data_IF_566511457823
#
_entry.id   IF_566511457823
#
_cell.length_a   1.000
_cell.length_b   1.000
_cell.length_c   1.000
_cell.angle_alpha   90.00
_cell.angle_beta   90.00
_cell.angle_gamma   90.00
#
_symmetry.space_group_name_H-M   'P 1'
#
loop_
_entity.id
_entity.type
_entity.pdbx_description
1 polymer ?
#
# COMPACT_ATOMS: atom_id res chain seq x y z
N UNK A 1 11.11 -58.85 57.78
CA UNK A 1 12.69 -59.25 58.37
C UNK A 1 13.56 -59.06 57.41
N UNK A 2 14.63 -58.32 57.58
CA UNK A 2 15.97 -57.88 56.69
C UNK A 2 15.94 -57.61 55.03
N UNK A 3 16.34 -56.69 55.15
CA UNK A 3 17.16 -55.94 53.89
C UNK A 3 18.79 -56.28 53.92
N UNK A 4 19.25 -56.14 52.92
CA UNK A 4 20.33 -55.51 52.24
C UNK A 4 21.41 -56.23 52.48
N UNK A 5 22.61 -56.49 51.49
CA UNK A 5 23.75 -56.41 51.26
C UNK A 5 24.04 -55.62 49.54
N UNK A 6 25.51 -55.04 49.64
CA UNK A 6 25.90 -54.30 48.75
C UNK A 6 26.52 -54.75 47.45
N UNK A 7 26.62 -53.92 46.42
CA UNK A 7 27.68 -53.35 46.19
C UNK A 7 28.35 -54.10 44.74
N UNK A 8 28.60 -54.03 43.51
CA UNK A 8 29.69 -53.53 43.30
C UNK A 8 29.35 -53.28 41.90
N UNK A 9 29.86 -51.89 41.04
CA UNK A 9 30.01 -51.20 40.33
C UNK A 9 30.80 -51.77 38.61
N UNK A 10 30.16 -51.88 37.46
CA UNK A 10 31.12 -51.55 36.78
C UNK A 10 30.10 -51.15 35.08
N UNK A 11 30.24 -50.11 34.60
CA UNK A 11 29.48 -49.49 33.20
C UNK A 11 30.44 -50.36 32.70
N UNK A 12 29.85 -50.65 31.46
CA UNK A 12 30.41 -50.83 29.93
C UNK A 12 29.02 -51.16 28.78
N UNK A 13 29.21 -49.78 28.01
CA UNK A 13 28.88 -49.53 26.68
C UNK A 13 28.38 -50.17 25.42
N UNK A 14 27.14 -49.88 24.99
CA UNK A 14 26.48 -50.41 23.60
C UNK A 14 26.55 -51.27 22.71
N UNK A 15 25.38 -51.86 22.59
CA UNK A 15 24.65 -52.23 21.55
C UNK A 15 24.15 -53.00 21.40
N UNK A 16 22.25 -52.97 20.94
CA UNK A 16 21.54 -53.51 20.56
C UNK A 16 20.81 -53.13 19.39
N UNK A 17 21.05 -53.66 18.07
CA UNK A 17 20.61 -54.58 16.90
C UNK A 17 18.77 -54.04 16.44
N UNK A 18 19.39 -53.82 15.44
CA UNK A 18 17.76 -53.50 14.86
C UNK A 18 17.67 -55.21 14.10
N UNK A 19 16.10 -55.69 14.05
CA UNK A 19 16.00 -56.82 12.88
C UNK A 19 15.36 -56.42 11.26
N UNK A 20 15.75 -56.71 10.58
CA UNK A 20 15.36 -56.77 9.44
C UNK A 20 14.05 -57.66 8.85
N UNK A 21 13.84 -57.36 7.78
CA UNK A 21 12.78 -58.71 7.36
C UNK A 21 11.11 -57.36 6.74
N UNK A 22 10.85 -57.45 5.93
CA UNK A 22 10.93 -58.06 4.13
C UNK A 22 10.34 -57.10 3.16
N UNK A 23 10.78 -57.54 2.17
CA UNK A 23 10.08 -56.38 0.61
C UNK A 23 8.90 -56.99 0.51
N UNK A 24 7.83 -56.33 -0.05
CA UNK A 24 7.39 -55.89 -1.32
C UNK A 24 6.02 -55.56 -1.11
N UNK A 25 5.70 -54.12 -1.35
CA UNK A 25 5.35 -54.13 -3.28
C UNK A 25 5.35 -51.99 -3.43
N UNK A 26 5.48 -52.18 -4.93
CA UNK A 26 5.75 -50.79 -5.13
C UNK A 26 4.28 -50.45 -5.63
N UNK A 27 3.54 -49.28 -5.17
CA UNK A 27 3.10 -48.29 -6.31
C UNK A 27 2.69 -47.16 -5.49
N UNK A 28 3.95 -45.63 -5.90
CA UNK A 28 3.20 -44.47 -6.28
C UNK A 28 2.98 -43.53 -4.98
N UNK A 29 4.20 -43.26 -4.57
CA UNK A 29 4.35 -41.74 -3.63
C UNK A 29 5.99 -40.87 -4.24
N UNK A 30 5.71 -40.65 -4.87
CA UNK A 30 6.98 -39.95 -5.44
C UNK A 30 6.98 -38.48 -4.21
N UNK A 31 7.89 -38.72 -3.20
CA UNK A 31 8.58 -37.68 -2.53
C UNK A 31 8.45 -36.65 -3.69
N UNK A 32 7.89 -35.06 -2.99
CA UNK A 32 7.98 -34.12 -3.73
C UNK A 32 9.06 -33.22 -2.49
N UNK A 33 10.59 -33.59 -3.21
CA UNK A 33 11.68 -32.80 -2.98
C UNK A 33 11.23 -31.39 -3.21
N UNK A 34 11.15 -30.44 -2.55
CA UNK A 34 11.35 -29.06 -2.29
C UNK A 34 12.16 -28.43 -3.74
N UNK A 35 11.33 -27.79 -4.66
CA UNK A 35 11.95 -27.31 -6.15
C UNK A 35 13.10 -26.42 -5.59
N UNK A 36 13.73 -26.85 -6.28
CA UNK A 36 15.02 -25.70 -6.35
C UNK A 36 14.44 -24.85 -6.94
N UNK A 37 14.42 -23.55 -6.42
CA UNK A 37 13.87 -22.34 -6.87
C UNK A 37 15.61 -21.73 -7.33
N UNK A 38 15.53 -22.18 -8.94
CA UNK A 38 16.40 -21.46 -9.56
C UNK A 38 16.57 -19.65 -9.59
N UNK A 39 17.81 -19.60 -9.17
CA UNK A 39 17.89 -17.54 -9.08
C UNK A 39 17.33 -17.22 -10.49
N UNK A 40 16.42 -16.88 -10.33
CA UNK A 40 15.77 -15.73 -11.48
C UNK A 40 16.73 -14.92 -11.65
N UNK A 41 17.37 -14.74 -13.62
CA UNK A 41 18.06 -13.73 -13.91
C UNK A 41 18.03 -12.73 -13.15
N UNK A 42 19.41 -12.49 -12.75
CA UNK A 42 19.75 -10.30 -12.42
C UNK A 42 18.52 -9.78 -12.93
N UNK A 43 17.29 -9.47 -12.49
CA UNK A 43 16.15 -8.57 -12.88
C UNK A 43 17.06 -7.30 -13.44
N UNK A 44 16.36 -7.24 -15.09
CA UNK A 44 17.32 -6.67 -16.07
C UNK A 44 16.80 -5.37 -15.81
N UNK A 45 18.01 -4.29 -15.46
CA UNK A 45 17.79 -3.10 -14.70
C UNK A 45 17.14 -2.06 -15.45
N UNK A 46 16.25 -1.68 -15.33
CA UNK A 46 15.80 -0.72 -16.47
C UNK A 46 16.43 0.55 -17.11
N UNK A 47 16.45 0.46 -18.34
CA UNK A 47 17.68 0.85 -19.35
C UNK A 47 17.29 2.57 -18.83
N UNK A 48 18.12 3.09 -17.99
CA UNK A 48 18.64 4.64 -17.45
C UNK A 48 18.23 5.78 -18.23
N UNK A 49 18.44 5.54 -19.73
CA UNK A 49 18.75 6.31 -20.60
C UNK A 49 17.36 6.29 -21.52
N UNK A 50 16.13 5.21 -21.57
CA UNK A 50 15.19 5.15 -22.17
C UNK A 50 14.43 6.00 -21.67
N UNK A 51 13.59 6.35 -22.67
CA UNK A 51 12.52 7.48 -22.82
C UNK A 51 11.51 7.01 -21.77
N UNK A 52 10.57 8.10 -20.74
CA UNK A 52 10.19 8.00 -20.38
C UNK A 52 9.08 9.35 -20.42
N UNK A 53 7.52 9.23 -20.30
CA UNK A 53 6.60 9.81 -20.64
C UNK A 53 5.53 10.43 -19.35
N UNK A 54 6.06 11.57 -19.11
CA UNK A 54 5.09 12.24 -17.99
C UNK A 54 3.67 13.31 -18.26
N UNK A 55 2.85 12.82 -17.54
CA UNK A 55 1.93 14.08 -17.49
C UNK A 55 1.80 14.60 -16.22
N UNK A 56 2.23 16.38 -16.56
CA UNK A 56 2.17 17.01 -15.32
C UNK A 56 1.33 18.08 -15.42
N UNK A 57 1.14 18.94 -14.19
CA UNK A 57 0.49 20.21 -14.38
C UNK A 57 1.05 20.98 -14.94
N UNK A 58 0.64 22.19 -15.94
CA UNK A 58 1.86 23.32 -16.36
C UNK A 58 2.58 23.95 -15.43
N UNK A 59 2.09 23.95 -14.00
CA UNK A 59 3.14 24.69 -13.22
C UNK A 59 3.92 23.94 -12.69
N UNK A 60 4.18 22.67 -12.58
CA UNK A 60 5.16 21.76 -12.40
C UNK A 60 6.24 21.67 -13.77
N UNK A 61 5.76 21.82 -15.02
CA UNK A 61 6.39 21.86 -16.16
C UNK A 61 7.42 23.06 -16.37
N UNK A 62 6.80 23.91 -15.91
CA UNK A 62 7.39 25.29 -16.35
C UNK A 62 8.60 25.46 -15.32
N UNK A 63 8.08 25.06 -13.68
CA UNK A 63 9.02 25.30 -13.25
C UNK A 63 10.45 24.58 -12.58
N UNK A 64 9.93 23.05 -13.04
CA UNK A 64 10.82 22.46 -13.01
C UNK A 64 11.81 21.25 -13.70
N UNK A 65 10.47 21.32 -15.04
CA UNK A 65 10.64 20.35 -16.08
C UNK A 65 11.12 21.34 -17.60
N UNK A 66 10.92 22.21 -17.21
CA UNK A 66 11.29 23.14 -18.88
C UNK A 66 12.65 23.10 -19.08
N UNK A 67 13.81 22.30 -18.59
CA UNK A 67 15.18 22.34 -18.83
C UNK A 67 15.93 21.11 -18.85
N UNK A 68 14.81 19.76 -18.18
CA UNK A 68 14.97 18.67 -18.10
C UNK A 68 14.11 17.95 -19.41
N UNK A 69 13.14 18.54 -19.51
CA UNK A 69 12.20 17.94 -20.35
C UNK A 69 12.05 17.99 -21.94
N UNK A 70 12.10 17.03 -22.50
CA UNK A 70 11.95 17.19 -24.31
C UNK A 70 10.47 17.30 -25.09
N UNK A 71 10.12 17.81 -26.26
CA UNK A 71 9.13 17.33 -26.83
C UNK A 71 7.58 17.63 -26.10
N UNK A 72 7.83 18.56 -25.32
CA UNK A 72 6.61 18.93 -24.33
C UNK A 72 5.53 19.51 -25.20
N UNK A 73 4.35 19.02 -24.80
CA UNK A 73 3.26 19.57 -25.61
C UNK A 73 1.93 19.57 -24.71
N UNK A 74 1.56 20.85 -24.29
CA UNK A 74 0.51 21.19 -23.40
C UNK A 74 -0.91 20.57 -24.14
N UNK A 75 -1.58 20.50 -22.93
CA UNK A 75 -2.86 19.42 -23.28
C UNK A 75 -3.99 20.22 -22.20
N UNK A 76 -5.52 19.89 -22.22
CA UNK A 76 -6.12 19.77 -21.29
C UNK A 76 -6.83 18.39 -20.83
N UNK A 77 -7.17 18.76 -19.46
CA UNK A 77 -7.73 17.59 -18.81
C UNK A 77 -9.55 17.42 -18.91
N UNK A 78 -10.38 16.69 -19.15
CA UNK A 78 -11.72 16.30 -19.42
C UNK A 78 -12.32 17.60 -18.14
N UNK A 79 -11.62 18.06 -17.25
CA UNK A 79 -11.85 18.62 -15.90
C UNK A 79 -11.77 20.03 -16.02
N UNK A 80 -10.75 20.31 -16.90
CA UNK A 80 -10.49 21.73 -17.71
C UNK A 80 -8.82 22.16 -17.39
N UNK A 81 -8.04 21.47 -15.95
CA UNK A 81 -6.90 21.63 -16.04
C UNK A 81 -6.04 21.41 -16.97
N UNK A 82 -5.14 22.44 -16.52
CA UNK A 82 -3.39 22.47 -17.55
C UNK A 82 -2.53 22.05 -17.47
N UNK A 83 -2.48 20.26 -18.51
CA UNK A 83 -1.38 19.89 -18.52
C UNK A 83 -0.49 19.64 -19.42
N UNK A 84 0.90 19.21 -19.29
CA UNK A 84 1.52 19.17 -19.96
C UNK A 84 2.57 17.84 -20.32
N UNK A 85 2.20 17.33 -21.28
CA UNK A 85 3.03 15.53 -21.78
C UNK A 85 4.43 16.07 -21.96
N UNK A 86 5.38 15.63 -21.66
CA UNK A 86 6.82 15.66 -21.45
C UNK A 86 7.66 14.16 -21.13
N UNK A 87 8.80 14.43 -22.51
CA UNK A 87 9.40 13.20 -22.70
C UNK A 87 11.04 13.35 -21.63
N UNK A 88 11.26 12.25 -20.59
CA UNK A 88 12.17 12.43 -20.32
C UNK A 88 13.15 11.10 -20.42
N UNK A 89 14.31 11.16 -19.86
CA UNK A 89 14.63 9.85 -19.25
C UNK A 89 14.85 9.05 -17.92
N UNK A 90 14.29 7.90 -18.25
CA UNK A 90 14.28 7.31 -16.89
C UNK A 90 14.65 7.34 -15.69
N UNK A 91 16.05 7.76 -15.64
CA UNK A 91 16.82 8.28 -14.80
C UNK A 91 16.52 9.55 -13.95
N UNK A 92 15.72 10.42 -14.64
CA UNK A 92 15.41 11.92 -14.33
C UNK A 92 13.96 11.99 -13.26
N UNK A 93 13.50 10.69 -13.62
CA UNK A 93 11.99 10.47 -12.52
C UNK A 93 12.23 10.90 -11.11
N UNK A 94 13.73 10.26 -10.46
CA UNK A 94 13.99 11.11 -9.67
C UNK A 94 14.57 12.49 -9.25
N UNK A 95 14.94 13.20 -10.09
CA UNK A 95 15.51 14.53 -10.23
C UNK A 95 13.39 15.20 -10.52
N UNK A 96 13.17 15.03 -10.70
CA UNK A 96 11.44 15.75 -10.60
C UNK A 96 11.05 15.34 -9.52
N UNK A 97 10.98 13.61 -9.24
CA UNK A 97 10.42 13.60 -7.91
C UNK A 97 10.85 14.39 -6.54
N UNK A 98 12.21 14.76 -6.62
CA UNK A 98 13.02 15.44 -5.98
C UNK A 98 12.66 16.99 -5.85
N UNK A 99 12.85 17.82 -7.31
CA UNK A 99 12.36 18.97 -7.60
C UNK A 99 10.76 19.15 -6.78
N UNK A 100 10.17 18.03 -7.06
CA UNK A 100 8.89 18.36 -7.01
C UNK A 100 8.57 18.25 -5.24
N UNK A 101 9.36 17.83 -4.73
CA UNK A 101 8.94 17.70 -3.18
C UNK A 101 9.81 19.00 -2.41
N UNK A 102 11.23 19.41 -3.15
CA UNK A 102 12.20 20.58 -2.16
C UNK A 102 11.65 21.23 -2.82
N UNK A 103 10.80 21.98 -4.35
CA UNK A 103 10.85 23.12 -4.41
C UNK A 103 8.90 23.70 -4.67
N UNK A 104 8.29 22.47 -5.05
CA UNK A 104 6.60 22.66 -4.94
C UNK A 104 6.09 22.51 -3.37
N UNK A 105 7.13 21.33 -2.39
CA UNK A 105 6.70 21.30 -1.54
C UNK A 105 5.41 20.50 -1.49
N UNK A 106 5.44 19.03 -1.88
CA UNK A 106 3.92 18.54 -2.34
C UNK A 106 4.66 16.75 -2.90
N UNK A 107 4.45 15.86 -2.68
CA UNK A 107 4.75 14.09 -2.42
C UNK A 107 4.00 14.41 -4.16
N UNK A 108 5.42 13.74 -4.87
CA UNK A 108 4.74 12.97 -6.38
C UNK A 108 3.86 14.16 -7.00
N UNK A 109 3.17 13.25 -7.79
CA UNK A 109 1.90 14.30 -8.59
C UNK A 109 2.15 14.59 -10.28
N UNK A 110 2.78 13.37 -10.69
CA UNK A 110 2.94 13.48 -12.29
C UNK A 110 2.01 11.84 -12.49
N UNK A 111 1.94 11.61 -13.07
CA UNK A 111 1.58 10.17 -13.86
C UNK A 111 3.14 10.04 -14.99
N UNK A 112 3.14 8.60 -15.02
CA UNK A 112 4.59 8.05 -15.92
C UNK A 112 4.41 7.14 -16.78
N UNK A 113 4.89 7.16 -17.82
CA UNK A 113 3.93 5.95 -19.15
C UNK A 113 5.69 5.81 -19.88
N UNK A 114 5.43 4.50 -20.36
CA UNK A 114 6.33 3.94 -21.50
C UNK A 114 6.33 4.76 -23.01
N UNK A 115 5.35 5.19 -23.02
CA UNK A 115 5.32 5.91 -24.71
C UNK A 115 4.07 7.02 -24.51
N UNK A 116 4.64 8.33 -25.50
CA UNK A 116 3.93 9.27 -25.36
C UNK A 116 2.69 8.73 -26.04
N UNK A 117 2.06 7.83 -27.18
CA UNK A 117 1.06 7.58 -27.23
C UNK A 117 -0.28 7.04 -25.73
N UNK A 118 0.69 6.38 -24.88
CA UNK A 118 -0.15 6.19 -23.67
C UNK A 118 -0.11 7.37 -23.03
N UNK A 119 0.74 7.75 -22.52
CA UNK A 119 0.61 9.54 -21.79
C UNK A 119 -0.51 10.24 -22.27
N UNK A 120 -0.63 10.41 -23.66
CA UNK A 120 -1.64 11.42 -24.25
C UNK A 120 -2.97 10.25 -24.26
N UNK A 121 -3.17 9.13 -24.31
CA UNK A 121 -4.17 8.17 -24.15
C UNK A 121 -4.87 8.58 -22.49
N UNK A 122 -4.07 8.24 -21.81
CA UNK A 122 -4.45 9.27 -20.20
C UNK A 122 -5.12 9.90 -20.03
N UNK A 123 -4.67 11.36 -20.93
CA UNK A 123 -5.28 12.16 -20.62
C UNK A 123 -6.81 12.68 -21.56
N UNK A 124 -6.74 11.65 -22.61
CA UNK A 124 -8.08 11.92 -23.25
C UNK A 124 -8.82 11.24 -22.65
N UNK A 125 -8.69 9.77 -22.08
CA UNK A 125 -9.44 9.38 -21.29
C UNK A 125 -9.95 8.80 -19.62
N UNK A 126 -8.72 10.20 -19.29
CA UNK A 126 -9.26 10.87 -18.10
C UNK A 126 -10.63 10.55 -17.35
N UNK A 127 -11.39 9.70 -16.64
CA UNK A 127 -12.63 10.29 -15.99
C UNK A 127 -12.24 10.82 -14.46
N UNK A 128 -11.55 11.72 -14.59
CA UNK A 128 -11.66 11.77 -12.81
C UNK A 128 -12.83 12.74 -12.50
N UNK A 129 -12.95 13.77 -13.56
CA UNK A 129 -14.42 14.52 -13.42
C UNK A 129 -15.89 14.05 -13.11
N UNK A 130 -15.65 12.45 -13.83
CA UNK A 130 -16.65 11.95 -13.58
C UNK A 130 -16.84 11.39 -12.66
N UNK A 131 -15.36 10.22 -12.36
CA UNK A 131 -15.64 9.99 -10.95
C UNK A 131 -15.84 10.64 -9.98
N UNK A 132 -15.45 11.66 -9.51
CA UNK A 132 -15.47 12.32 -8.72
C UNK A 132 -17.19 13.33 -8.03
N UNK A 133 -17.89 13.01 -9.31
CA UNK A 133 -19.14 13.69 -9.02
C UNK A 133 -19.76 12.00 -9.10
N UNK A 134 -19.92 11.23 -9.74
CA UNK A 134 -20.57 9.54 -9.47
C UNK A 134 -21.38 9.64 -8.81
N UNK A 135 -22.37 9.39 -8.75
CA UNK A 135 -23.72 8.76 -7.46
C UNK A 135 -22.74 7.62 -6.74
N UNK A 136 -22.25 8.07 -5.62
CA UNK A 136 -21.45 6.85 -4.57
C UNK A 136 -23.05 6.00 -3.51
N UNK A 137 -22.76 4.59 -3.46
CA UNK A 137 -23.88 4.32 -3.13
C UNK A 137 -24.51 4.57 -1.35
N UNK A 138 -25.17 5.11 -1.33
CA UNK A 138 -25.49 5.62 0.30
C UNK A 138 -25.45 4.20 1.20
N UNK A 139 -23.89 4.37 1.84
CA UNK A 139 -23.67 3.58 2.55
C UNK A 139 -24.21 3.38 4.25
N UNK A 140 -25.72 3.04 4.58
CA UNK A 140 -25.69 3.08 6.03
C UNK A 140 -24.54 3.03 6.98
N UNK A 141 -24.35 3.81 7.77
CA UNK A 141 -23.31 3.55 8.87
C UNK A 141 -24.42 2.73 10.15
N UNK A 142 -24.29 1.72 10.55
CA UNK A 142 -25.27 0.60 10.69
C UNK A 142 -24.93 -0.56 11.46
N UNK A 143 -23.33 -0.74 10.96
CA UNK A 143 -22.79 -1.95 11.42
C UNK A 143 -21.92 -2.12 12.55
N UNK A 144 -22.03 -0.89 13.19
CA UNK A 144 -21.48 -0.59 14.74
C UNK A 144 -21.58 -1.98 15.69
N UNK A 145 -22.49 -2.77 15.63
CA UNK A 145 -22.32 -3.78 16.12
C UNK A 145 -21.00 -4.80 16.22
N UNK A 146 -20.82 -4.89 15.06
CA UNK A 146 -19.33 -5.64 14.57
C UNK A 146 -18.25 -4.05 14.70
N UNK A 147 -17.86 -2.87 14.45
CA UNK A 147 -17.14 -2.52 14.00
C UNK A 147 -16.66 -1.85 15.74
N UNK A 148 -17.61 -1.61 16.45
CA UNK A 148 -17.19 -0.80 17.95
C UNK A 148 -15.98 -1.63 18.41
N UNK A 149 -16.31 -3.01 18.53
CA UNK A 149 -15.57 -4.04 19.51
C UNK A 149 -13.97 -4.14 18.89
N UNK A 150 -14.23 -3.73 17.50
CA UNK A 150 -12.65 -4.23 16.75
C UNK A 150 -12.00 -2.59 17.16
N UNK A 151 -12.57 -1.92 17.17
CA UNK A 151 -12.25 -0.33 17.46
C UNK A 151 -10.95 -0.04 19.08
N UNK A 152 -11.41 -1.04 19.88
CA UNK A 152 -10.27 -1.28 21.12
C UNK A 152 -9.16 -2.46 20.40
N UNK A 153 -9.15 -2.75 19.72
CA UNK A 153 -8.51 -3.85 19.90
C UNK A 153 -6.49 -3.29 19.07
N UNK A 154 -7.17 -2.52 18.66
CA UNK A 154 -6.02 -1.78 17.44
C UNK A 154 -4.82 -1.01 18.25
N UNK A 155 -3.22 -1.80 18.36
CA UNK A 155 -2.05 -1.87 18.88
C UNK A 155 -1.39 -1.00 18.16
N UNK A 156 -1.05 0.30 18.86
CA UNK A 156 0.05 1.07 18.53
C UNK A 156 1.35 0.00 18.07
N UNK A 157 1.75 -0.83 19.17
CA UNK A 157 2.79 -1.28 19.06
C UNK A 157 2.83 -2.45 17.71
N UNK A 158 1.71 -3.02 17.09
CA UNK A 158 1.53 -3.86 16.79
C UNK A 158 1.73 -2.87 14.84
N UNK A 159 1.53 -1.99 15.37
CA UNK A 159 1.58 -0.47 13.71
C UNK A 159 2.94 -0.24 13.88
N UNK A 160 3.59 -0.11 14.34
CA UNK A 160 4.81 0.76 15.22
C UNK A 160 6.47 -0.54 14.75
N UNK A 161 5.84 -1.63 15.24
CA UNK A 161 6.63 -3.06 15.26
C UNK A 161 6.78 -3.10 13.46
N UNK A 162 5.61 -3.45 12.50
CA UNK A 162 6.04 -3.26 11.73
C UNK A 162 6.41 -2.22 10.41
N UNK A 163 6.06 -0.63 10.59
CA UNK A 163 6.69 0.80 10.72
C UNK A 163 8.68 0.35 10.69
N UNK A 164 8.81 -0.42 11.78
CA UNK A 164 9.96 -0.73 12.17
C UNK A 164 10.87 -1.62 11.11
N UNK A 165 9.98 -2.66 10.78
CA UNK A 165 10.68 -3.69 9.67
C UNK A 165 10.57 -3.17 8.37
N UNK A 166 9.73 -2.55 7.89
CA UNK A 166 9.73 -1.72 6.73
C UNK A 166 10.82 -0.51 6.48
N UNK A 167 10.61 -0.22 7.28
CA UNK A 167 11.85 1.57 7.50
C UNK A 167 12.97 0.67 7.88
N UNK A 168 13.72 -0.57 8.48
CA UNK A 168 14.74 -0.84 9.27
C UNK A 168 15.68 -2.00 8.43
N UNK A 169 15.05 -2.85 8.23
CA UNK A 169 15.30 -3.89 7.47
C UNK A 169 15.82 -3.91 5.97
N UNK A 170 15.94 -2.71 5.25
CA UNK A 170 16.56 -2.45 4.52
C UNK A 170 16.69 -0.73 4.42
N UNK A 171 18.01 -0.33 3.21
CA UNK A 171 18.17 0.46 3.03
C UNK A 171 17.30 1.64 2.32
N UNK A 172 16.72 1.16 1.63
CA UNK A 172 15.50 1.63 0.45
C UNK A 172 14.27 0.69 0.23
N UNK A 173 12.85 0.81 -0.13
CA UNK A 173 12.14 0.08 -0.68
C UNK A 173 12.03 0.33 -2.46
N UNK A 174 12.79 1.34 -2.78
CA UNK A 174 12.51 1.94 -4.00
C UNK A 174 12.24 0.46 -5.16
N UNK A 175 11.52 1.26 -6.09
CA UNK A 175 10.34 -0.03 -7.32
C UNK A 175 11.43 -0.81 -8.08
N UNK A 176 12.71 -0.26 -8.26
CA UNK A 176 13.59 -0.84 -8.85
C UNK A 176 14.93 -2.02 -8.63
N UNK A 177 14.51 -1.49 -6.93
CA UNK A 177 15.65 -2.29 -6.45
C UNK A 177 15.36 -3.79 -5.65
N UNK A 178 16.66 -4.59 -5.67
CA UNK A 178 16.51 -6.08 -4.95
C UNK A 178 15.70 -5.87 -3.51
N UNK A 179 15.82 -5.01 -2.71
CA UNK A 179 15.37 -4.17 -1.47
C UNK A 179 14.06 -3.84 -1.48
N UNK A 180 13.12 -3.34 -2.38
CA UNK A 180 11.86 -3.15 -2.84
C UNK A 180 10.95 -4.21 -2.83
N UNK A 181 11.45 -5.42 -3.94
CA UNK A 181 11.47 -6.55 -3.79
C UNK A 181 11.20 -7.69 -2.90
N UNK A 182 12.24 -7.37 -1.97
CA UNK A 182 12.02 -8.39 -0.83
C UNK A 182 11.32 -7.75 0.20
N UNK A 183 10.47 -6.37 0.27
CA UNK A 183 10.03 -5.84 1.25
C UNK A 183 8.31 -6.03 0.51
N UNK A 184 8.38 -6.41 -0.52
CA UNK A 184 6.75 -6.51 -1.11
C UNK A 184 6.87 -8.34 -1.15
N UNK A 185 7.51 -9.05 -1.06
CA UNK A 185 7.47 -10.13 -0.85
C UNK A 185 7.24 -10.30 1.03
N UNK A 186 7.76 -9.65 1.75
CA UNK A 186 7.88 -9.71 3.11
C UNK A 186 6.22 -9.37 3.48
N UNK A 187 5.72 -8.66 2.65
CA UNK A 187 3.96 -7.87 2.99
C UNK A 187 3.37 -9.10 2.33
N UNK A 188 3.71 -9.16 1.23
CA UNK A 188 2.75 -10.44 0.82
C UNK A 188 3.05 -11.46 2.11
N UNK A 189 3.76 -12.34 2.72
CA UNK A 189 4.27 -13.35 2.98
C UNK A 189 3.42 -13.10 4.59
N UNK A 190 3.27 -11.86 5.17
CA UNK A 190 2.92 -11.58 6.40
C UNK A 190 1.41 -11.53 6.23
N UNK A 191 0.63 -10.65 5.30
CA UNK A 191 -0.62 -11.03 5.36
C UNK A 191 -1.32 -12.44 4.74
N UNK A 192 -0.69 -12.85 3.85
CA UNK A 192 -0.68 -14.22 4.08
C UNK A 192 -0.57 -15.43 5.31
N UNK A 193 -0.10 -15.18 6.31
CA UNK A 193 0.25 -15.75 7.15
C UNK A 193 -0.60 -15.17 7.93
N UNK A 194 -1.18 -14.22 8.02
CA UNK A 194 -2.97 -13.41 8.57
C UNK A 194 -3.79 -14.32 7.91
N UNK A 195 -4.44 -14.40 7.06
CA UNK A 195 -5.09 -15.28 6.64
C UNK A 195 -5.20 -16.47 6.50
N UNK A 196 -3.96 -17.51 7.01
CA UNK A 196 -3.89 -18.73 7.32
C UNK A 196 -5.00 -19.99 7.68
N UNK A 197 -5.28 -20.91 6.81
CA UNK A 197 -6.21 -21.47 7.40
C UNK A 197 -7.61 -20.96 6.66
N UNK A 198 -7.58 -20.11 5.87
CA UNK A 198 -9.00 -19.20 5.63
C UNK A 198 -8.82 -19.89 4.32
N UNK A 199 -10.23 -20.74 3.46
CA UNK A 199 -10.04 -20.63 1.96
C UNK A 199 -10.91 -19.22 1.09
N UNK A 200 -11.01 -18.48 1.84
CA UNK A 200 -11.53 -17.18 1.35
C UNK A 200 -10.81 -16.23 0.95
N UNK A 201 -9.29 -16.44 1.91
CA UNK A 201 -8.29 -15.71 1.14
C UNK A 201 -6.96 -15.95 0.95
N UNK A 202 -7.15 -15.24 -0.13
CA UNK A 202 -5.60 -15.53 -1.20
C UNK A 202 -4.85 -14.19 -0.86
N UNK A 203 -3.61 -14.33 -1.35
CA UNK A 203 -2.48 -13.44 -1.74
C UNK A 203 -1.52 -13.90 -2.94
N UNK A 204 -1.58 -12.42 -3.79
CA UNK A 204 -0.72 -11.94 -4.70
C UNK A 204 0.03 -11.63 -5.14
N UNK A 205 1.17 -11.21 -5.84
CA UNK A 205 1.87 -10.12 -6.67
C UNK A 205 2.04 -10.15 -8.07
N UNK A 206 1.40 -8.85 -8.23
CA UNK A 206 1.33 -8.09 -9.32
C UNK A 206 2.26 -7.50 -9.85
N UNK A 207 2.71 -7.81 -11.07
CA UNK A 207 3.74 -7.09 -12.21
C UNK A 207 3.37 -6.31 -13.13
N UNK A 208 3.75 -5.03 -12.96
CA UNK A 208 3.49 -4.09 -14.21
C UNK A 208 4.94 -3.73 -14.79
N UNK A 209 4.32 -3.52 -16.39
CA UNK A 209 5.45 -2.60 -17.25
C UNK A 209 5.70 -1.10 -16.54
N UNK A 210 7.05 -1.29 -16.39
CA UNK A 210 7.82 0.39 -15.93
C UNK A 210 7.49 0.21 -14.54
N UNK A 211 7.09 -0.41 -13.70
CA UNK A 211 7.16 -0.58 -12.21
C UNK A 211 8.47 -0.79 -11.55
N UNK A 212 9.09 -1.18 -12.44
CA UNK A 212 10.54 -2.07 -11.44
C UNK A 212 10.53 -3.39 -11.88
N UNK A 213 11.50 -3.68 -10.32
CA UNK A 213 11.29 -5.07 -9.95
C UNK A 213 10.69 -5.44 -9.01
N UNK A 214 10.24 -4.55 -8.47
CA UNK A 214 8.88 -4.50 -7.14
C UNK A 214 7.50 -4.74 -7.15
N UNK A 215 6.88 -6.03 -7.12
CA UNK A 215 5.72 -6.09 -7.70
C UNK A 215 4.79 -5.48 -6.39
N UNK A 216 3.43 -5.13 -7.21
CA UNK A 216 2.64 -4.75 -6.23
C UNK A 216 1.86 -6.09 -5.27
N UNK A 217 1.31 -5.57 -3.94
CA UNK A 217 1.03 -7.16 -3.71
C UNK A 217 -0.73 -6.69 -3.18
N UNK A 218 -1.63 -7.77 -3.43
CA UNK A 218 -2.64 -7.65 -3.50
C UNK A 218 -3.51 -9.03 -2.26
N UNK A 219 -3.93 -8.60 -1.17
CA UNK A 219 -4.47 -9.44 -0.67
C UNK A 219 -5.92 -9.89 -0.60
N UNK A 220 -7.01 -10.26 -0.94
CA UNK A 220 -8.41 -11.10 -1.29
C UNK A 220 -9.19 -11.35 -0.07
N UNK A 221 -9.89 -11.32 0.16
CA UNK A 221 -11.02 -11.27 1.33
C UNK A 221 -12.41 -11.73 0.44
N UNK A 222 -12.55 -13.03 -0.17
CA UNK A 222 -13.90 -13.16 -1.17
C UNK A 222 -15.00 -12.84 -0.28
N UNK A 223 -16.27 -12.11 -0.84
CA UNK A 223 -17.49 -12.09 -0.60
C UNK A 223 -18.11 -13.04 -0.63
N UNK A 224 -19.03 -13.37 0.74
CA UNK A 224 -19.85 -14.46 0.99
C UNK A 224 -21.29 -14.05 -0.01
N UNK A 225 -21.51 -12.73 -0.21
CA UNK A 225 -22.99 -12.69 -0.65
C UNK A 225 -23.14 -11.35 -2.19
N UNK A 226 -21.69 -10.33 -1.69
CA UNK A 226 -22.43 -9.94 -3.23
C UNK A 226 -20.54 -10.03 -3.86
N UNK A 227 -20.03 -10.39 -4.05
CA UNK A 227 -18.62 -11.51 -4.40
C UNK A 227 -18.37 -10.42 -5.47
N UNK A 228 -18.92 -9.99 -6.31
CA UNK A 228 -18.71 -9.01 -7.56
C UNK A 228 -18.50 -7.71 -7.01
N UNK A 229 -18.95 -7.36 -6.01
CA UNK A 229 -18.76 -6.11 -5.44
C UNK A 229 -17.49 -5.91 -4.88
N UNK A 230 -16.54 -4.65 -5.18
CA UNK A 230 -15.41 -4.82 -5.09
C UNK A 230 -14.75 -3.73 -3.86
N UNK A 231 -14.07 -3.66 -2.40
CA UNK A 231 -14.21 -2.45 -1.73
C UNK A 231 -12.82 -2.72 -1.97
N UNK A 232 -11.51 -1.70 -1.76
CA UNK A 232 -9.55 -1.45 -1.90
C UNK A 232 -9.79 -0.61 -0.90
N UNK A 233 -8.43 -1.40 0.43
CA UNK A 233 -8.08 -0.27 1.21
C UNK A 233 -6.68 -0.26 0.43
N UNK A 234 -5.59 0.67 0.39
CA UNK A 234 -4.65 0.75 -0.45
C UNK A 234 -3.88 1.43 0.42
N UNK A 235 -2.22 1.20 0.04
CA UNK A 235 -1.19 2.17 0.40
C UNK A 235 -0.27 1.56 -0.20
N UNK A 236 0.80 2.65 -0.68
CA UNK A 236 1.98 1.74 -1.53
C UNK A 236 3.82 1.51 -0.60
N UNK A 237 4.40 0.98 -1.21
CA UNK A 237 5.34 0.06 -0.78
C UNK A 237 6.53 0.74 -0.72
N UNK A 238 6.65 1.52 -2.06
CA UNK A 238 8.34 2.10 -2.54
C UNK A 238 8.74 2.70 -1.84
N UNK A 239 10.17 3.78 -1.46
CA UNK A 239 10.40 4.82 -1.34
C UNK A 239 11.36 5.29 -2.33
N UNK A 240 11.23 6.76 -2.36
CA UNK A 240 12.22 7.66 -2.60
C UNK A 240 12.98 8.25 -1.65
N UNK A 241 14.38 8.82 -1.97
CA UNK A 241 15.05 9.64 -1.42
C UNK A 241 16.11 10.75 -2.13
N UNK A 242 15.96 11.44 -1.46
CA UNK A 242 17.22 12.85 -2.00
C UNK A 242 18.89 12.47 -1.89
N UNK A 243 18.85 11.13 -0.98
CA UNK A 243 20.35 10.98 -0.67
C UNK A 243 20.64 9.20 -1.47
N UNK A 244 20.81 9.57 -3.16
CA UNK A 244 21.28 8.90 -3.59
C UNK A 244 20.23 8.08 -5.01
N UNK A 245 20.83 7.07 -5.11
CA UNK A 245 19.85 6.39 -5.93
C UNK A 245 20.28 4.71 -6.12
N UNK A 246 19.64 4.15 -6.55
CA UNK A 246 19.25 2.73 -6.61
C UNK A 246 19.81 1.97 -5.19
N UNK A 247 20.19 0.58 -5.59
CA UNK A 247 19.90 -0.20 -4.56
C UNK A 247 20.97 0.68 -2.97
N UNK A 248 21.63 1.10 -3.19
CA UNK A 248 22.52 2.45 -2.25
C UNK A 248 22.11 3.24 -1.09
N UNK A 249 20.65 3.51 -1.83
CA UNK A 249 19.80 4.74 -1.39
C UNK A 249 19.34 4.23 -0.53
N UNK A 250 19.83 5.76 0.59
CA UNK A 250 18.88 5.53 1.80
C UNK A 250 17.85 5.93 2.48
N UNK A 251 16.87 5.46 1.99
CA UNK A 251 15.33 5.80 1.39
C UNK A 251 14.21 4.93 3.03
N UNK A 252 14.25 5.11 3.89
CA UNK A 252 13.68 4.57 5.52
C UNK A 252 12.32 4.18 5.13
N UNK A 253 11.50 5.36 4.57
CA UNK A 253 10.01 5.69 4.41
C UNK A 253 8.87 5.40 5.70
N UNK A 254 9.57 5.84 6.72
CA UNK A 254 8.73 5.31 7.94
C UNK A 254 7.29 5.69 7.98
N UNK A 255 7.00 7.06 7.50
CA UNK A 255 6.26 7.74 7.63
C UNK A 255 5.43 7.36 5.87
N UNK A 256 6.20 7.43 5.08
CA UNK A 256 5.99 7.55 3.36
C UNK A 256 6.59 6.27 2.89
N UNK A 257 6.10 5.09 2.94
CA UNK A 257 4.44 4.93 3.46
C UNK A 257 4.70 3.59 4.36
N UNK A 258 5.90 3.08 4.87
CA UNK A 258 6.04 1.98 5.51
C UNK A 258 4.06 2.34 6.83
N UNK A 259 4.22 3.69 7.09
CA UNK A 259 3.28 3.74 7.91
C UNK A 259 1.43 3.24 7.31
N UNK A 260 1.23 3.67 6.15
CA UNK A 260 -0.15 3.15 5.34
C UNK A 260 -0.31 1.70 5.07
N UNK A 261 0.87 0.80 5.25
CA UNK A 261 1.45 -0.39 5.16
C UNK A 261 0.97 -1.24 6.29
N UNK A 262 1.43 -0.69 7.47
CA UNK A 262 1.59 -0.74 8.70
C UNK A 262 -0.27 -0.88 9.24
N UNK A 263 -0.73 0.37 8.73
CA UNK A 263 -1.68 0.25 9.21
C UNK A 263 -3.17 -0.61 8.67
N UNK A 264 -3.20 -0.89 7.18
CA UNK A 264 -3.51 -2.05 6.47
C UNK A 264 -3.02 -3.17 7.12
N UNK A 265 -2.02 -3.74 7.37
CA UNK A 265 -1.64 -4.64 8.29
C UNK A 265 -2.21 -4.65 9.47
N UNK A 266 -2.77 -3.75 10.62
CA UNK A 266 -3.30 -4.02 11.57
C UNK A 266 -4.49 -4.18 11.52
N UNK A 267 -5.43 -3.45 10.83
CA UNK A 267 -7.16 -3.61 10.32
C UNK A 267 -7.14 -5.46 9.94
N UNK A 268 -6.23 -5.55 8.86
CA UNK A 268 -6.33 -7.05 8.38
C UNK A 268 -5.98 -8.27 9.99
N UNK A 269 -5.05 -7.60 10.55
CA UNK A 269 -5.10 -8.72 11.91
C UNK A 269 -6.25 -8.76 12.71
N UNK A 270 -7.07 -7.76 12.98
CA UNK A 270 -8.34 -7.25 13.51
C UNK A 270 -9.16 -8.13 13.45
N UNK A 271 -9.49 -7.81 11.67
CA UNK A 271 -10.01 -8.75 10.96
C UNK A 271 -10.27 -10.11 11.04
N UNK A 272 -9.37 -10.65 10.85
CA UNK A 272 -8.51 -12.25 10.73
C UNK A 272 -8.95 -12.59 12.28
N UNK A 273 -8.50 -11.95 13.38
CA UNK A 273 -8.80 -12.35 14.76
C UNK A 273 -10.13 -12.45 14.77
N UNK A 274 -10.94 -11.44 14.25
CA UNK A 274 -12.54 -11.96 15.09
C UNK A 274 -13.38 -12.39 13.99
N UNK A 275 -12.55 -13.47 12.89
CA UNK A 275 -13.50 -14.47 12.22
C UNK A 275 -13.85 -13.75 10.79
N UNK A 276 -13.63 -12.57 10.37
CA UNK A 276 -14.90 -11.11 9.80
C UNK A 276 -14.79 -11.81 8.60
N UNK A 277 -16.30 -12.12 7.99
CA UNK A 277 -16.81 -12.31 6.59
C UNK A 277 -17.63 -11.77 5.66
N UNK A 278 -16.78 -10.48 4.92
CA UNK A 278 -17.33 -9.57 4.60
C UNK A 278 -18.74 -10.12 3.73
N UNK A 279 -19.61 -9.41 3.25
CA UNK A 279 -20.87 -9.64 2.20
C UNK A 279 -19.78 -9.11 1.01
N UNK A 280 -19.19 -8.05 0.91
CA UNK A 280 -18.24 -8.03 -0.64
C UNK A 280 -16.97 -8.46 -0.83
N UNK A 281 -16.31 -8.77 -1.64
CA UNK A 281 -15.24 -9.02 -1.92
C UNK A 281 -14.29 -7.83 -1.26
N UNK A 282 -13.20 -7.81 -0.51
CA UNK A 282 -12.47 -7.26 -0.07
C UNK A 282 -10.79 -7.31 -1.11
N UNK A 283 -10.28 -6.30 -0.89
CA UNK A 283 -8.92 -6.35 -1.42
C UNK A 283 -8.02 -5.30 -0.59
N UNK A 284 -6.93 -5.75 0.20
CA UNK A 284 -6.11 -4.79 0.74
C UNK A 284 -4.58 -4.60 -0.66
N UNK A 285 -4.24 -3.58 -0.84
CA UNK A 285 -3.17 -4.11 -1.64
C UNK A 285 -2.58 -2.50 -0.94
N UNK A 286 -0.52 -3.60 -1.88
CA UNK A 286 0.66 -2.35 -1.71
C UNK A 286 1.32 -2.17 -2.70
N UNK A 287 0.65 -0.84 -3.06
CA UNK A 287 1.17 -0.75 -4.49
C UNK A 287 2.38 -0.50 -4.61
N UNK A 288 2.88 -0.93 -6.01
CA UNK A 288 4.53 -0.91 -6.30
C UNK A 288 4.65 0.32 -7.13
N UNK A 289 5.96 1.03 -6.85
CA UNK A 289 6.29 2.25 -7.99
C UNK A 289 5.35 3.38 -8.09
N UNK A 290 4.88 4.07 -6.88
CA UNK A 290 3.75 5.24 -6.51
C UNK A 290 4.83 6.37 -7.20
N UNK A 291 5.99 6.25 -6.54
CA UNK A 291 7.30 7.54 -6.58
C UNK A 291 7.73 7.59 -8.07
N UNK A 292 7.48 7.10 -8.53
CA UNK A 292 8.00 7.63 -9.69
C UNK A 292 6.83 7.24 -10.52
N UNK A 293 5.28 7.92 -10.61
CA UNK A 293 4.47 8.31 -10.44
C UNK A 293 2.94 7.44 -11.35
N UNK A 294 2.41 6.87 -9.80
CA UNK A 294 1.59 6.19 -9.45
C UNK A 294 1.86 4.73 -10.41
N UNK A 295 2.46 4.17 -10.70
CA UNK A 295 2.98 2.99 -12.03
C UNK A 295 1.99 1.79 -11.64
N UNK A 296 1.67 1.31 -10.32
CA UNK A 296 1.25 0.17 -9.75
C UNK A 296 -0.31 0.29 -9.93
N UNK A 297 -0.51 1.57 -8.91
CA UNK A 297 -2.03 1.35 -8.83
C UNK A 297 -2.71 1.99 -10.17
N UNK A 298 -1.95 2.41 -10.91
CA UNK A 298 -2.45 2.97 -12.42
C UNK A 298 -2.82 1.46 -13.42
N UNK A 299 -1.60 0.83 -13.64
CA UNK A 299 -1.48 -0.10 -14.02
C UNK A 299 -3.22 -1.65 -12.99
N UNK A 300 -3.14 -1.91 -11.87
CA UNK A 300 -3.98 -2.58 -11.52
C UNK A 300 -5.33 -1.73 -11.93
N UNK A 301 -5.67 -0.66 -11.90
CA UNK A 301 -6.91 0.02 -11.47
C UNK A 301 -7.79 -0.35 -12.99
N UNK A 302 -6.06 0.30 -14.55
CA UNK A 302 -6.65 -0.22 -16.01
C UNK A 302 -6.86 -1.75 -16.10
N UNK A 303 -6.07 -2.27 -15.52
CA UNK A 303 -6.42 -3.89 -15.52
C UNK A 303 -8.01 -4.35 -14.96
N UNK A 304 -7.75 -3.52 -13.85
CA UNK A 304 -9.53 -3.82 -12.95
C UNK A 304 -10.56 -3.03 -14.27
N UNK A 305 -10.54 -2.18 -14.15
CA UNK A 305 -11.39 -1.41 -15.72
C UNK A 305 -11.59 -2.31 -16.72
N UNK A 306 -9.96 -2.66 -17.59
CA UNK A 306 -10.57 -3.37 -18.75
C UNK A 306 -11.47 -4.99 -18.45
N UNK A 307 -10.86 -5.67 -17.28
CA UNK A 307 -11.69 -6.76 -16.94
C UNK A 307 -13.56 -6.16 -16.57
N UNK A 308 -14.03 -5.41 -16.42
CA UNK A 308 -15.02 -4.84 -16.03
C UNK A 308 -15.11 -5.27 -14.53
N UNK A 309 -14.20 -5.21 -13.39
CA UNK A 309 -14.04 -5.30 -12.19
C UNK A 309 -15.39 -4.04 -11.89
N UNK A 310 -16.35 -4.93 -10.52
CA UNK A 310 -17.28 -3.39 -10.09
C UNK A 310 -16.59 -2.95 -8.79
N UNK A 311 -15.99 -2.38 -8.93
CA UNK A 311 -15.27 -1.79 -7.38
C UNK A 311 -16.10 -0.44 -6.68
N UNK A 312 -16.42 -0.42 -5.78
CA UNK A 312 -17.20 0.38 -5.36
C UNK A 312 -17.20 0.91 -4.20
N UNK A 313 -16.09 1.34 -4.05
CA UNK A 313 -15.10 2.41 -2.94
C UNK A 313 -13.36 1.81 -2.17
N UNK A 314 -12.84 2.80 -2.99
CA UNK A 314 -11.26 2.52 -2.99
C UNK A 314 -11.01 3.99 -1.53
N UNK A 315 -10.32 3.13 -0.47
CA UNK A 315 -9.57 4.08 0.96
C UNK A 315 -8.56 3.65 0.45
N UNK A 316 -7.47 4.84 0.05
CA UNK A 316 -6.26 5.12 0.28
C UNK A 316 -5.67 5.55 1.95
N UNK A 317 -4.48 5.05 2.17
CA UNK A 317 -3.83 5.47 3.45
C UNK A 317 -2.59 5.69 3.07
N UNK A 318 -1.74 7.01 2.88
CA UNK A 318 -0.60 7.33 2.76
C UNK A 318 -0.21 8.51 3.57
N UNK A 319 1.07 8.16 3.94
CA UNK A 319 1.04 9.12 5.14
C UNK A 319 0.19 9.25 6.57
N UNK A 320 0.45 8.18 7.75
CA UNK A 320 -0.47 7.55 9.01
C UNK A 320 0.15 8.67 10.05
N UNK A 321 1.47 8.61 10.06
CA UNK A 321 2.20 8.60 11.50
C UNK A 321 3.25 10.24 11.89
N UNK A 322 3.00 11.06 10.75
CA UNK A 322 3.32 12.27 11.52
C UNK A 322 2.13 13.19 11.46
N UNK A 323 2.13 13.84 12.81
CA UNK A 323 1.13 15.49 13.11
C UNK A 323 1.58 16.17 14.33
N UNK A 324 1.96 17.22 14.31
CA UNK A 324 2.45 18.31 15.24
C UNK A 324 1.18 18.12 16.63
N UNK A 325 1.02 18.58 17.79
CA UNK A 325 0.18 18.57 18.84
C UNK A 325 -0.68 19.38 18.37
N UNK A 326 -1.05 20.72 17.62
CA UNK A 326 -2.14 21.60 16.86
C UNK A 326 -2.77 21.31 15.94
N UNK A 327 -2.08 20.29 15.06
CA UNK A 327 -2.84 19.41 13.78
C UNK A 327 -3.92 18.68 14.36
N UNK A 328 -4.60 18.78 13.35
CA UNK A 328 -6.25 17.87 13.29
C UNK A 328 -5.35 15.91 13.57
N UNK A 329 -5.88 15.24 13.99
CA UNK A 329 -5.43 14.26 13.70
C UNK A 329 -5.55 13.14 12.94
N UNK A 330 -6.34 13.34 12.15
CA UNK A 330 -6.71 12.97 10.81
C UNK A 330 -6.95 13.95 9.58
N UNK A 331 -7.10 14.13 8.39
CA UNK A 331 -7.45 14.90 7.45
C UNK A 331 -8.03 13.94 6.38
N UNK A 332 -9.22 14.40 5.70
CA UNK A 332 -9.48 14.00 4.14
C UNK A 332 -8.80 15.21 3.28
N UNK A 333 -8.34 14.43 1.90
CA UNK A 333 -8.26 14.77 0.63
C UNK A 333 -9.63 15.06 0.00
N UNK A 334 -9.40 16.47 -0.62
CA UNK A 334 -10.98 17.15 -0.88
C UNK A 334 -10.76 16.69 -2.49
N UNK A 335 -9.57 16.61 -3.01
CA UNK A 335 -9.07 16.58 -4.34
C UNK A 335 -9.22 15.37 -5.39
N UNK A 336 -9.31 14.59 -6.08
CA UNK A 336 -8.93 13.40 -7.04
C UNK A 336 -9.78 12.35 -5.91
N UNK A 337 -10.70 12.94 -5.19
CA UNK A 337 -11.28 11.99 -4.49
C UNK A 337 -13.11 12.35 -4.74
N UNK A 338 -13.96 11.05 -4.63
CA UNK A 338 -15.70 10.77 -4.98
C UNK A 338 -16.08 11.04 -3.79
N UNK A 339 -17.09 12.54 -3.90
CA UNK A 339 -17.62 13.68 -3.38
C UNK A 339 -18.82 12.59 -2.15
N UNK A 340 -19.05 11.65 -2.57
CA UNK A 340 -20.09 10.81 -1.91
C UNK A 340 -19.29 10.24 -1.09
N UNK A 341 -18.12 8.91 -1.33
CA UNK A 341 -16.91 8.53 -0.67
C UNK A 341 -16.57 9.52 0.91
N UNK A 342 -15.86 10.80 -0.23
CA UNK A 342 -15.54 11.44 1.24
C UNK A 342 -16.42 12.07 2.13
N UNK A 343 -17.67 11.87 1.74
CA UNK A 343 -18.45 12.35 2.62
C UNK A 343 -19.15 10.74 3.56
N UNK A 344 -18.44 10.00 3.22
CA UNK A 344 -18.59 8.79 3.62
C UNK A 344 -17.80 8.72 4.95
N UNK A 345 -16.54 9.38 4.15
CA UNK A 345 -15.04 9.30 5.35
C UNK A 345 -15.40 10.50 6.57
N UNK A 346 -16.03 11.24 6.41
CA UNK A 346 -16.56 12.18 7.17
C UNK A 346 -17.11 11.86 8.43
N UNK A 347 -18.17 11.07 7.98
CA UNK A 347 -19.23 10.13 8.69
C UNK A 347 -18.76 8.80 9.62
N UNK A 348 -18.15 8.19 9.25
CA UNK A 348 -17.23 7.35 10.01
C UNK A 348 -16.32 8.25 10.95
N UNK A 349 -15.75 9.34 10.37
CA UNK A 349 -14.93 9.93 11.31
C UNK A 349 -15.64 10.40 12.30
N UNK A 350 -16.84 11.19 12.13
CA UNK A 350 -17.86 11.54 13.22
C UNK A 350 -18.39 10.28 14.64
N UNK A 351 -19.01 9.42 13.48
CA UNK A 351 -19.43 8.19 14.14
C UNK A 351 -18.46 7.47 15.15
N UNK A 352 -17.73 6.90 14.53
CA UNK A 352 -16.25 6.62 15.50
C UNK A 352 -15.33 7.09 16.41
N UNK A 353 -15.12 8.46 15.60
CA UNK A 353 -14.06 8.85 16.76
C UNK A 353 -13.78 10.52 16.85
N UNK A 354 -15.30 11.25 16.71
CA UNK A 354 -15.60 12.32 16.78
C UNK A 354 -16.09 13.23 18.29
N UNK A 355 -16.08 12.43 19.13
CA UNK A 355 -15.76 12.92 20.50
C UNK A 355 -14.73 13.07 20.81
N UNK A 356 -13.55 12.88 20.35
CA UNK A 356 -12.59 12.83 21.16
C UNK A 356 -11.07 13.35 20.14
N UNK A 357 -10.76 13.59 19.11
CA UNK A 357 -10.38 13.78 17.98
C UNK A 357 -10.99 14.42 16.93
N UNK A 358 -10.06 15.27 16.65
CA UNK A 358 -9.81 16.39 15.61
C UNK A 358 -10.03 15.73 13.88
N UNK A 359 -10.73 16.38 13.30
CA UNK A 359 -10.85 16.04 11.49
C UNK A 359 -10.47 17.18 10.89
N UNK A 360 -9.47 17.55 10.12
CA UNK A 360 -8.75 18.31 9.34
C UNK A 360 -9.13 18.01 7.41
N UNK A 361 -9.29 19.19 6.65
CA UNK A 361 -8.62 18.28 5.42
C UNK A 361 -7.61 18.95 4.83
N UNK A 362 -7.56 18.44 3.43
CA UNK A 362 -6.11 18.93 2.85
C UNK A 362 -6.55 18.69 1.38
N UNK A 363 -5.68 19.75 1.05
CA UNK A 363 -5.99 19.84 -1.16
C UNK A 363 -4.71 19.54 -1.20
N UNK A 364 -4.56 18.95 -2.43
CA UNK A 364 -3.24 18.40 -3.05
C UNK A 364 -2.86 19.60 -4.36
N UNK A 365 -4.00 19.88 -4.67
CA UNK A 365 -4.40 20.35 -5.89
C UNK A 365 -3.74 19.39 -7.10
N UNK A 366 -3.21 18.49 -7.24
CA UNK A 366 -3.29 17.38 -8.19
C UNK A 366 -3.56 16.07 -7.80
N UNK A 367 -3.68 15.24 -8.32
CA UNK A 367 -3.76 13.59 -8.32
C UNK A 367 -2.34 12.95 -7.44
N UNK A 368 -2.39 13.13 -5.57
CA UNK A 368 -1.00 13.09 -4.94
C UNK A 368 -0.88 11.83 -4.32
N UNK A 369 -1.86 10.83 -4.89
CA UNK A 369 -1.36 9.11 -4.17
C UNK A 369 -2.27 8.35 -5.35
N UNK A 370 -1.93 7.16 -4.76
CA UNK A 370 -2.79 6.25 -5.57
C UNK A 370 -4.29 6.20 -5.76
N UNK A 371 -4.66 7.00 -4.74
CA UNK A 371 -6.42 6.97 -4.97
C UNK A 371 -6.91 7.84 -6.24
N UNK A 372 -5.75 8.78 -7.30
CA UNK A 372 -6.04 9.63 -8.42
C UNK A 372 -5.89 8.17 -9.28
N UNK A 373 -5.33 7.14 -9.49
CA UNK A 373 -5.46 6.54 -10.15
C UNK A 373 -6.75 5.53 -10.51
N UNK A 374 -7.33 5.41 -9.40
CA UNK A 374 -8.88 5.02 -9.14
C UNK A 374 -10.18 5.80 -9.52
N UNK A 375 -9.99 7.04 -9.09
CA UNK A 375 -10.14 8.14 -9.66
C UNK A 375 -10.34 8.54 -10.99
N UNK A 376 -9.17 8.12 -11.90
CA UNK A 376 -8.29 8.77 -13.75
C UNK A 376 -9.18 7.44 -14.16
N UNK A 377 -9.47 6.30 -13.37
CA UNK A 377 -10.41 4.92 -14.11
C UNK A 377 -11.42 5.01 -14.12
N UNK A 378 -12.06 5.96 -13.41
CA UNK A 378 -13.68 6.20 -13.06
C UNK A 378 -14.48 5.57 -12.07
N UNK A 379 -13.06 5.03 -11.12
CA UNK A 379 -13.81 4.20 -10.07
C UNK A 379 -14.13 5.56 -8.36
N UNK A 380 -14.51 5.43 -7.71
CA UNK A 380 -14.93 6.05 -6.78
C UNK A 380 -13.62 5.68 -5.64
N UNK A 381 -13.19 6.69 -5.46
CA UNK A 381 -11.70 6.90 -4.44
C UNK A 381 -11.55 8.04 -3.30
N UNK A 382 -11.32 8.23 -2.34
CA UNK A 382 -10.98 8.92 -1.57
C UNK A 382 -9.49 8.62 -0.49
N UNK A 383 -9.31 9.22 0.22
CA UNK A 383 -7.98 9.03 0.80
C UNK A 383 -8.30 10.19 2.62
N UNK A 384 -7.41 9.24 3.33
CA UNK A 384 -7.64 9.59 4.82
C UNK A 384 -5.61 10.21 4.55
N UNK A 385 -5.28 11.33 5.45
CA UNK A 385 -4.22 11.96 5.43
C UNK A 385 -4.06 12.47 7.05
N UNK A 386 -2.41 12.02 6.79
CA UNK A 386 -1.94 12.25 8.34
C UNK A 386 -2.39 14.56 8.64
N UNK A 387 -1.77 14.59 9.94
CA UNK A 387 -2.59 15.66 10.55
C UNK A 387 -1.38 16.64 10.41
N UNK A 388 0.03 16.36 9.95
CA UNK A 388 0.44 17.42 9.20
C UNK A 388 1.98 18.13 10.22
N UNK A 389 1.84 19.18 9.78
CA UNK A 389 2.52 20.52 10.71
C UNK A 389 2.01 21.45 11.41
N UNK A 390 3.01 22.08 11.67
CA UNK A 390 2.17 23.56 12.52
C UNK A 390 1.27 24.49 11.33
N UNK A 391 2.04 24.32 10.55
CA UNK A 391 1.42 25.32 9.65
C UNK A 391 0.58 24.85 8.51
N UNK A 392 -0.37 23.72 8.64
CA UNK A 392 -0.85 22.90 7.99
C UNK A 392 -0.46 21.80 7.09
N UNK A 393 0.98 22.04 6.62
CA UNK A 393 1.25 21.16 5.88
C UNK A 393 1.59 19.66 6.23
N UNK A 394 2.51 18.86 5.88
CA UNK A 394 2.63 17.28 6.31
C UNK A 394 4.07 17.06 6.60
N UNK A 395 4.51 15.83 6.68
CA UNK A 395 5.97 15.45 7.40
C UNK A 395 7.13 16.33 6.97
N UNK A 396 7.90 16.88 7.41
CA UNK A 396 9.24 17.65 6.57
C UNK A 396 10.26 16.34 6.08
N UNK A 397 10.10 15.46 6.31
CA UNK A 397 11.13 14.36 5.92
C UNK A 397 10.97 13.72 5.21
N UNK A 398 10.00 13.40 4.76
CA UNK A 398 9.60 12.57 3.16
C UNK A 398 10.79 12.81 2.13
N UNK A 399 10.77 11.60 1.39
CA UNK A 399 11.49 11.93 0.13
C UNK A 399 13.02 12.04 1.16
N UNK A 400 13.40 11.87 1.89
CA UNK A 400 14.95 12.16 2.46
C UNK A 400 15.55 10.92 3.51
N UNK A 401 16.41 10.42 3.58
CA UNK A 401 17.22 9.97 4.76
C UNK A 401 17.13 10.21 5.69
N UNK A 402 15.67 11.24 6.66
CA UNK A 402 15.43 11.03 7.69
C UNK A 402 13.94 11.12 7.80
N UNK A 403 13.34 10.19 6.55
CA UNK A 403 12.08 9.79 6.99
C UNK A 403 12.36 8.91 7.65
N UNK A 404 12.58 8.76 9.23
CA UNK A 404 12.83 7.71 10.21
C UNK A 404 11.41 7.84 10.79
N UNK A 405 11.44 6.41 11.93
CA UNK A 405 10.45 6.52 12.73
C UNK A 405 11.09 7.59 13.75
N UNK A 406 12.06 7.38 14.08
CA UNK A 406 12.82 8.45 15.48
C UNK A 406 12.25 10.30 14.82
N UNK A 407 12.70 10.19 13.63
CA UNK A 407 11.71 11.52 12.82
C UNK A 407 10.33 12.02 12.98
N UNK A 408 9.72 10.99 13.37
CA UNK A 408 8.06 10.92 12.96
C UNK A 408 7.54 10.73 14.59
N UNK A 409 8.89 10.80 15.55
CA UNK A 409 8.17 10.79 16.96
C UNK A 409 8.51 9.38 17.92
N UNK A 410 9.43 8.72 17.19
CA UNK A 410 9.70 7.12 17.76
C UNK A 410 8.43 6.46 18.32
N UNK A 411 7.20 6.40 17.64
CA UNK A 411 5.51 5.86 17.67
C UNK A 411 5.07 6.07 16.70
N UNK A 412 4.30 4.81 16.81
CA UNK A 412 3.19 5.05 15.68
C UNK A 412 1.56 5.52 16.16
N UNK A 413 1.61 6.11 17.37
CA UNK A 413 0.49 6.87 17.70
C UNK A 413 -0.16 7.60 17.25
N UNK A 414 0.52 8.30 15.90
CA UNK A 414 -0.53 8.56 15.19
C UNK A 414 -1.58 7.93 13.81
N UNK A 415 -0.83 6.61 14.06
CA UNK A 415 -1.74 5.65 12.81
C UNK A 415 -2.68 5.21 13.70
N UNK A 416 -3.07 5.36 14.92
CA UNK A 416 -3.57 4.49 15.63
C UNK A 416 -4.99 5.00 15.15
N UNK A 417 -5.61 6.10 15.13
CA UNK A 417 -6.99 6.84 14.13
C UNK A 417 -7.18 6.25 12.99
N UNK A 418 -5.91 6.15 12.09
CA UNK A 418 -6.36 5.26 10.91
C UNK A 418 -6.33 4.13 10.65
N UNK A 419 -6.11 3.43 11.52
CA UNK A 419 -6.44 1.95 12.41
C UNK A 419 -8.06 1.65 12.10
N UNK A 420 -8.10 2.97 13.23
CA UNK A 420 -9.29 2.42 13.52
C UNK A 420 -10.57 3.10 12.29
N UNK A 421 -10.15 3.73 11.70
CA UNK A 421 -11.14 4.27 10.07
C UNK A 421 -10.95 3.10 9.41
N UNK A 422 -9.40 2.36 8.72
CA UNK A 422 -9.52 1.37 7.99
C UNK A 422 -10.33 0.74 8.39
N UNK A 423 -10.84 -0.17 10.00
CA UNK A 423 -11.76 -0.81 10.38
C UNK A 423 -12.88 -0.19 10.03
N UNK A 424 -13.41 0.70 10.36
CA UNK A 424 -14.64 0.92 10.22
C UNK A 424 -15.47 1.13 8.67
N UNK A 425 -14.31 1.71 7.75
CA UNK A 425 -14.09 1.48 6.33
C UNK A 425 -14.65 -0.17 6.22
N UNK A 426 -13.77 -1.00 6.15
CA UNK A 426 -13.94 -2.30 5.84
C UNK A 426 -15.35 -2.73 6.79
N UNK A 427 -15.66 -2.39 7.94
CA UNK A 427 -16.76 -3.00 7.94
C UNK A 427 -17.87 -2.42 7.55
N UNK A 428 -18.16 -1.00 7.79
CA UNK A 428 -19.13 -0.42 6.94
C UNK A 428 -19.28 -0.92 5.73
N UNK A 429 -18.22 -0.38 4.66
CA UNK A 429 -18.62 -0.70 2.87
C UNK A 429 -18.50 -2.14 3.01
N UNK A 430 -17.38 -2.96 3.38
CA UNK A 430 -17.35 -4.58 3.45
C UNK A 430 -18.70 -5.22 3.80
N UNK A 431 -19.19 -4.89 4.83
CA UNK A 431 -20.70 -5.38 5.73
C UNK A 431 -20.08 -6.49 5.78
N UNK A 432 -20.53 -7.12 7.34
CA UNK A 432 -20.53 -8.89 7.49
C UNK A 432 -22.09 -9.28 7.23
N UNK A 433 -21.32 -10.29 6.39
CA UNK A 433 -22.08 -11.00 5.68
C UNK A 433 -22.93 -11.96 7.30
N UNK A 434 -24.34 -11.95 6.99
CA UNK A 434 -25.43 -12.83 7.82
C UNK A 434 -24.90 -12.77 9.23
N UNK A 435 -25.25 -12.24 10.25
CA UNK A 435 -25.78 -12.83 11.72
C UNK A 435 -26.98 -13.15 11.48
#
# INVERSE_FOLDING_TARGET
MQRSILLSLSLLSLAAVAPAFAQSDRAGLTRITPAKVDPAPAAAQSDPFKPVYVVTSRQTHDAGLSTLARNASARVARSGAALVVSELQTHQLTDLSRHVHEKERRCGGYFAFDSRAEAEAFVRNDRSAEAMNTAFASYAIDNQATVTPWLGQVSEANIRATIQSLSGNWPNRHASTNHGRNAATWVRDRWAALGNGRSDVSTELFNCSGCGSQPSVILTIRGNELPNEVVVLGAHLDTISNSGSGENMRAPGADDDASGIATLTEVLRIAMANGYRPKRTIKLMGYAAEEIGLRGSKAIAADFKARGVNVVGVLQLDMTNYRTSTAPDVRVINDFSNAGLQQLLRDLFATYLGGSLRLGSYTCNYGCSDHASWTAAGYPAAMYFEGGNANGGYSPYIHTANDTLASVGQSAQASVPFAKLGLAFLGEVGKTAGR
#
